data_IF_504431908299
#
_entry.id   IF_504431908299
#
_cell.length_a   1.000
_cell.length_b   1.000
_cell.length_c   1.000
_cell.angle_alpha   90.00
_cell.angle_beta   90.00
_cell.angle_gamma   90.00
#
_symmetry.space_group_name_H-M   'P 1'
#
loop_
_entity.id
_entity.type
_entity.pdbx_description
1 polymer ?
#
# COMPACT_ATOMS: atom_id res chain seq x y z
N UNK A 1 -0.60 3.50 36.60
CA UNK A 1 -0.86 2.02 36.92
C UNK A 1 0.12 1.08 36.07
N UNK A 2 0.93 0.28 36.83
CA UNK A 2 2.09 -0.46 36.31
C UNK A 2 1.36 -1.93 36.51
N UNK A 3 0.98 -2.64 35.80
CA UNK A 3 0.81 -4.23 36.12
C UNK A 3 1.80 -5.13 35.43
N UNK A 4 2.35 -5.11 37.00
CA UNK A 4 3.59 -6.59 36.15
C UNK A 4 3.09 -7.33 36.80
N UNK A 5 2.82 -8.25 35.67
CA UNK A 5 2.27 -10.19 36.31
C UNK A 5 3.85 -10.60 36.64
N UNK A 6 3.62 -11.46 37.52
CA UNK A 6 4.54 -12.57 37.65
C UNK A 6 3.98 -13.81 37.46
N UNK A 7 4.51 -14.81 36.64
CA UNK A 7 4.23 -16.21 36.76
C UNK A 7 4.97 -17.24 37.40
N UNK A 8 3.88 -18.08 38.51
CA UNK A 8 4.41 -18.92 39.71
C UNK A 8 4.62 -20.50 38.46
N UNK A 9 5.89 -21.00 38.75
CA UNK A 9 5.62 -22.33 38.35
C UNK A 9 5.95 -22.99 39.54
N UNK A 10 4.72 -23.96 39.59
CA UNK A 10 4.82 -25.63 40.19
C UNK A 10 4.65 -26.53 39.87
N UNK A 11 5.50 -27.64 39.51
CA UNK A 11 5.53 -28.72 38.71
C UNK A 11 5.99 -29.79 39.75
N UNK A 12 5.38 -30.64 40.69
CA UNK A 12 5.52 -31.67 41.27
C UNK A 12 6.13 -32.67 40.59
N UNK A 13 6.95 -33.49 41.25
CA UNK A 13 7.33 -34.70 40.49
C UNK A 13 7.20 -36.09 42.13
N UNK A 14 6.26 -36.56 41.93
CA UNK A 14 5.91 -37.09 42.29
C UNK A 14 7.13 -38.44 42.15
N UNK A 15 8.12 -39.41 42.96
CA UNK A 15 8.64 -40.29 42.78
C UNK A 15 8.67 -41.55 43.42
N UNK A 16 8.26 -43.04 43.41
CA UNK A 16 8.51 -43.81 44.22
C UNK A 16 9.02 -44.98 43.81
N UNK A 17 10.19 -45.71 44.51
CA UNK A 17 10.21 -46.71 44.27
C UNK A 17 11.74 -47.15 44.56
N UNK A 18 12.09 -47.82 45.81
CA UNK A 18 13.86 -48.35 46.54
C UNK A 18 14.07 -49.52 45.83
N UNK A 19 15.37 -49.39 45.04
CA UNK A 19 16.05 -50.88 44.77
C UNK A 19 17.53 -50.42 44.72
N UNK A 20 18.46 -51.27 45.38
CA UNK A 20 19.94 -51.48 45.08
C UNK A 20 19.87 -51.97 44.14
N UNK A 21 21.57 -51.58 43.69
CA UNK A 21 21.91 -52.29 42.82
C UNK A 21 22.91 -51.76 41.43
N UNK A 22 24.04 -51.05 40.98
CA UNK A 22 25.42 -50.92 40.49
C UNK A 22 24.59 -50.37 39.14
N UNK A 23 26.19 -49.86 38.40
CA UNK A 23 26.22 -49.07 37.44
C UNK A 23 25.86 -47.62 36.78
N UNK A 24 26.74 -47.06 36.75
CA UNK A 24 26.73 -45.13 36.37
C UNK A 24 26.00 -45.89 35.09
N UNK A 25 24.89 -45.23 34.56
CA UNK A 25 24.81 -45.04 32.99
C UNK A 25 24.03 -43.42 33.24
N UNK A 26 24.38 -42.68 32.33
CA UNK A 26 24.03 -40.93 32.10
C UNK A 26 22.87 -41.11 31.39
N UNK A 27 22.03 -40.64 32.32
CA UNK A 27 20.56 -40.44 32.08
C UNK A 27 20.41 -38.82 31.31
N UNK A 28 20.15 -38.59 30.11
CA UNK A 28 20.27 -37.03 29.87
C UNK A 28 19.01 -36.81 30.07
N UNK A 29 19.04 -35.37 30.81
CA UNK A 29 17.93 -34.71 31.02
C UNK A 29 17.54 -34.28 29.62
N UNK A 30 16.83 -34.96 28.81
CA UNK A 30 15.70 -34.11 27.86
C UNK A 30 15.21 -33.05 28.06
N UNK A 31 16.29 -31.30 28.08
CA UNK A 31 15.19 -30.34 28.05
C UNK A 31 14.48 -30.40 26.56
N UNK A 32 13.10 -30.40 27.28
CA UNK A 32 12.20 -30.41 26.32
C UNK A 32 12.19 -28.73 26.33
N UNK A 33 12.63 -27.97 25.71
CA UNK A 33 12.49 -26.69 25.16
C UNK A 33 11.62 -26.33 24.51
N UNK A 34 10.68 -26.30 24.96
CA UNK A 34 9.41 -25.83 23.93
C UNK A 34 9.60 -24.48 23.34
N UNK A 35 10.22 -24.81 22.00
CA UNK A 35 10.17 -23.54 21.08
C UNK A 35 8.80 -22.98 20.55
N UNK A 36 8.70 -22.03 21.64
CA UNK A 36 7.33 -21.03 20.96
C UNK A 36 8.60 -20.88 19.86
N UNK A 37 7.61 -20.96 18.85
CA UNK A 37 7.54 -20.52 17.55
C UNK A 37 6.77 -19.00 17.80
N UNK A 38 7.34 -17.89 17.83
CA UNK A 38 7.09 -16.83 17.83
C UNK A 38 6.82 -16.80 16.05
N UNK A 39 5.37 -16.75 15.96
CA UNK A 39 4.99 -16.58 15.08
C UNK A 39 5.74 -15.35 14.36
N UNK A 40 6.51 -15.31 13.21
CA UNK A 40 7.02 -14.26 12.34
C UNK A 40 5.95 -13.03 11.89
N UNK A 41 5.90 -12.22 13.20
CA UNK A 41 4.78 -11.07 12.31
C UNK A 41 5.55 -10.60 10.92
N UNK A 42 5.48 -11.24 10.32
CA UNK A 42 6.06 -10.83 8.78
C UNK A 42 4.65 -9.99 7.81
N UNK A 43 4.59 -8.86 7.71
CA UNK A 43 4.20 -7.88 7.38
C UNK A 43 3.74 -8.64 5.23
N UNK A 44 2.43 -9.09 5.21
CA UNK A 44 1.95 -9.67 3.97
C UNK A 44 2.33 -8.48 2.91
N UNK A 45 3.01 -9.43 2.17
CA UNK A 45 3.64 -8.32 0.90
C UNK A 45 2.30 -8.02 -0.14
N UNK A 46 2.48 -6.57 -0.15
CA UNK A 46 1.75 -5.94 -1.52
C UNK A 46 2.18 -6.35 -2.52
N UNK A 47 1.57 -6.91 -3.67
CA UNK A 47 2.13 -7.12 -5.02
C UNK A 47 1.95 -5.78 -5.58
N UNK A 48 2.71 -5.57 -6.80
CA UNK A 48 2.21 -5.15 -7.97
C UNK A 48 2.85 -5.74 -9.29
N UNK A 49 2.19 -5.85 -10.32
CA UNK A 49 2.00 -6.95 -11.46
C UNK A 49 1.90 -5.72 -12.38
N UNK A 50 2.88 -5.88 -13.18
CA UNK A 50 3.02 -4.75 -14.38
C UNK A 50 2.89 -5.84 -15.53
N UNK A 51 2.41 -6.16 -16.74
CA UNK A 51 2.04 -6.21 -18.05
C UNK A 51 2.30 -5.50 -18.82
N UNK A 52 3.78 -5.28 -19.48
CA UNK A 52 4.28 -4.31 -20.36
C UNK A 52 4.11 -4.52 -21.58
N UNK A 53 3.94 -3.25 -22.33
CA UNK A 53 3.65 -3.11 -23.84
C UNK A 53 4.31 -3.24 -24.71
N UNK A 54 4.75 -3.09 -25.93
CA UNK A 54 5.65 -3.45 -26.69
C UNK A 54 7.00 -2.28 -26.28
N UNK A 55 6.85 -1.54 -25.31
CA UNK A 55 7.92 -0.51 -24.73
C UNK A 55 8.28 -0.61 -23.32
N UNK A 56 8.67 -1.44 -22.95
CA UNK A 56 8.82 -1.77 -21.73
C UNK A 56 9.63 -0.97 -20.80
N UNK A 57 10.51 -0.56 -21.69
CA UNK A 57 11.73 0.62 -21.68
C UNK A 57 11.12 1.77 -21.18
N UNK A 58 10.09 2.21 -21.52
CA UNK A 58 9.95 3.67 -21.30
C UNK A 58 8.83 3.54 -20.09
N UNK A 59 8.67 2.45 -19.65
CA UNK A 59 7.87 2.33 -18.51
C UNK A 59 8.38 2.98 -17.32
N UNK A 60 8.07 3.42 -16.41
CA UNK A 60 8.83 4.15 -14.58
C UNK A 60 7.51 3.88 -13.66
N UNK A 61 8.10 3.31 -12.55
CA UNK A 61 6.85 3.52 -11.53
C UNK A 61 7.87 3.76 -10.15
N UNK A 62 6.86 4.60 -9.07
CA UNK A 62 7.74 4.74 -7.63
C UNK A 62 6.98 4.14 -7.05
N UNK A 63 6.60 3.50 -5.57
CA UNK A 63 5.84 3.70 -4.61
C UNK A 63 6.32 4.82 -3.05
N UNK A 64 5.94 5.29 -2.83
CA UNK A 64 6.18 6.56 -1.95
C UNK A 64 5.74 6.34 -0.87
N UNK A 65 6.11 6.46 0.66
CA UNK A 65 5.30 6.76 2.10
C UNK A 65 5.26 8.08 1.54
N UNK A 66 3.16 8.43 2.04
CA UNK A 66 2.58 9.70 1.37
C UNK A 66 3.01 10.53 2.55
N UNK A 67 3.22 10.63 3.64
CA UNK A 67 3.49 11.78 4.63
C UNK A 67 4.96 11.89 4.43
N UNK A 68 5.69 11.85 4.29
CA UNK A 68 7.02 12.21 4.06
C UNK A 68 7.49 12.23 2.53
N UNK A 69 7.13 11.85 1.69
CA UNK A 69 7.87 11.34 0.23
C UNK A 69 8.73 10.72 0.09
N UNK A 70 8.77 10.10 0.86
CA UNK A 70 9.82 8.66 0.99
C UNK A 70 9.56 7.63 -0.26
N UNK A 71 10.85 7.27 -1.32
CA UNK A 71 10.16 6.36 -2.22
C UNK A 71 10.96 4.65 -1.10
N UNK A 72 10.01 4.16 -1.20
CA UNK A 72 9.69 2.74 -0.41
C UNK A 72 10.32 1.35 -1.43
N UNK A 73 10.08 1.69 -2.85
CA UNK A 73 10.50 0.78 -4.00
C UNK A 73 10.15 1.73 -5.34
N UNK A 74 10.76 1.59 -6.51
CA UNK A 74 10.70 1.90 -7.70
C UNK A 74 11.48 1.23 -8.59
N UNK A 75 11.01 1.26 -10.05
CA UNK A 75 11.98 0.89 -11.21
C UNK A 75 12.16 2.20 -12.05
N UNK A 76 13.27 2.79 -12.54
CA UNK A 76 13.45 3.46 -13.63
C UNK A 76 13.39 3.33 -14.77
N UNK A 77 13.27 4.53 -15.61
CA UNK A 77 12.72 4.29 -17.30
C UNK A 77 14.03 3.53 -17.70
N UNK A 78 14.05 2.65 -18.36
CA UNK A 78 15.25 1.92 -19.08
C UNK A 78 16.33 0.94 -18.01
N UNK A 79 15.61 0.82 -16.77
CA UNK A 79 16.42 0.30 -15.88
C UNK A 79 15.51 -1.56 -16.33
N UNK A 80 14.16 -1.91 -16.57
CA UNK A 80 13.68 -2.41 -16.87
C UNK A 80 14.06 -2.93 -18.62
N UNK A 81 15.56 -4.36 -18.43
CA UNK A 81 15.88 -5.03 -19.81
C UNK A 81 14.62 -5.93 -19.68
N UNK A 82 13.46 -6.04 -19.96
CA UNK A 82 12.18 -6.85 -19.82
C UNK A 82 12.36 -6.95 -21.71
N UNK A 83 11.47 -8.36 -21.95
CA UNK A 83 11.30 -8.27 -23.15
C UNK A 83 9.81 -7.72 -23.79
N UNK A 84 9.32 -7.41 -24.68
CA UNK A 84 8.31 -6.58 -25.17
C UNK A 84 6.86 -7.70 -24.42
N UNK A 85 5.70 -6.87 -24.21
CA UNK A 85 4.84 -8.24 -23.35
C UNK A 85 4.99 -8.96 -22.17
N UNK A 86 6.06 -8.77 -21.66
CA UNK A 86 6.40 -9.35 -20.48
C UNK A 86 5.66 -9.08 -19.14
N UNK A 87 5.43 -9.62 -18.21
CA UNK A 87 5.27 -9.61 -17.17
C UNK A 87 6.24 -9.41 -16.00
N UNK A 88 6.24 -8.68 -15.00
CA UNK A 88 7.31 -8.72 -14.01
C UNK A 88 6.35 -8.36 -12.61
N UNK A 89 6.52 -8.80 -11.29
CA UNK A 89 6.00 -9.04 -10.30
C UNK A 89 7.37 -8.33 -9.21
N UNK A 90 6.64 -7.35 -8.68
CA UNK A 90 7.40 -7.43 -7.04
C UNK A 90 6.09 -7.11 -5.79
N UNK A 91 6.99 -7.71 -4.75
CA UNK A 91 6.58 -8.02 -3.47
C UNK A 91 7.19 -7.32 -2.63
N UNK A 92 5.97 -6.19 -1.86
CA UNK A 92 6.90 -4.97 -1.65
C UNK A 92 5.87 -5.65 -0.21
N UNK A 93 6.74 -5.74 1.28
CA UNK A 93 6.39 -5.29 2.48
C UNK A 93 5.47 -3.74 3.04
N UNK A 94 4.52 -3.58 3.29
CA UNK A 94 4.55 -2.47 3.57
C UNK A 94 3.74 -2.74 4.53
N UNK A 95 4.34 -1.69 5.74
CA UNK A 95 3.31 -1.46 7.54
C UNK A 95 1.88 -0.53 7.31
N UNK A 96 1.57 -0.95 7.99
CA UNK A 96 0.17 0.02 8.04
C UNK A 96 0.75 1.55 8.05
N UNK A 97 -0.11 1.93 6.81
CA UNK A 97 0.09 3.77 6.46
C UNK A 97 -0.38 3.80 5.38
N UNK A 98 0.32 5.51 4.89
CA UNK A 98 -0.40 5.91 3.77
C UNK A 98 0.51 5.52 2.72
N UNK A 99 0.53 5.37 1.16
CA UNK A 99 1.62 5.21 0.16
C UNK A 99 0.48 6.08 -1.21
N UNK A 100 1.62 6.35 -1.87
CA UNK A 100 1.26 6.72 -3.13
C UNK A 100 1.68 6.05 -4.37
N UNK A 101 1.02 5.15 -4.98
CA UNK A 101 1.45 4.78 -6.35
C UNK A 101 1.78 5.38 -7.31
N UNK A 102 2.80 5.63 -8.38
CA UNK A 102 2.84 6.14 -9.62
C UNK A 102 3.49 5.33 -10.32
N UNK A 103 2.92 5.13 -11.97
CA UNK A 103 3.79 4.80 -13.00
C UNK A 103 3.39 6.06 -14.10
N UNK A 104 4.25 5.64 -14.84
CA UNK A 104 4.62 6.93 -16.13
C UNK A 104 5.26 6.07 -17.09
N UNK A 105 5.10 6.48 -18.12
CA UNK A 105 5.19 6.32 -19.87
C UNK A 105 6.63 7.20 -20.35
N UNK A 106 7.58 7.35 -21.05
CA UNK A 106 8.17 8.15 -21.33
C UNK A 106 8.16 8.89 -22.76
N UNK A 107 7.52 7.82 -23.85
CA UNK A 107 7.09 8.23 -25.05
C UNK A 107 5.90 8.97 -25.30
N UNK A 108 5.04 8.45 -23.82
CA UNK A 108 3.96 9.20 -23.72
C UNK A 108 2.69 8.95 -24.24
N UNK A 109 2.62 7.48 -24.91
CA UNK A 109 1.28 6.81 -24.96
C UNK A 109 0.34 6.28 -24.04
N UNK A 110 1.46 5.62 -22.79
CA UNK A 110 0.65 5.03 -21.74
C UNK A 110 1.31 3.65 -22.04
N UNK A 111 0.75 2.58 -21.06
CA UNK A 111 1.22 1.65 -21.08
C UNK A 111 -0.09 0.72 -22.05
N UNK A 112 -1.05 1.48 -22.26
CA UNK A 112 -1.82 0.50 -23.31
C UNK A 112 -2.71 1.58 -24.25
N UNK A 113 -2.79 1.44 -25.10
CA UNK A 113 -4.13 1.31 -26.43
C UNK A 113 -3.37 2.55 -27.04
N UNK A 114 -2.92 2.37 -27.95
CA UNK A 114 -2.21 2.98 -29.13
C UNK A 114 -2.79 2.92 -29.96
N UNK A 115 -3.53 4.09 -31.02
CA UNK A 115 -4.23 3.67 -32.27
C UNK A 115 -3.65 2.68 -33.39
N UNK A 116 -4.07 1.44 -32.96
CA UNK A 116 -3.68 0.76 -33.82
C UNK A 116 -3.46 -0.77 -33.20
N UNK A 117 -3.88 -1.18 -31.90
CA UNK A 117 -3.68 -2.60 -30.97
C UNK A 117 -5.51 -2.74 -31.65
N UNK A 118 -5.35 -3.97 -32.35
CA UNK A 118 -6.33 -4.76 -32.56
C UNK A 118 -7.03 -6.25 -31.66
N UNK A 119 -5.80 -6.13 -30.90
CA UNK A 119 -5.55 -7.36 -29.88
C UNK A 119 -5.72 -7.09 -28.82
N UNK A 120 -6.51 -7.61 -27.91
CA UNK A 120 -6.78 -7.51 -26.33
C UNK A 120 -5.14 -8.40 -25.76
N UNK A 121 -4.51 -9.25 -26.32
CA UNK A 121 -3.16 -9.85 -25.81
C UNK A 121 -2.49 -9.03 -25.89
N UNK A 122 -2.22 -7.52 -26.31
CA UNK A 122 -0.30 -6.79 -26.78
C UNK A 122 -1.54 -5.48 -25.99
N UNK A 123 -1.98 -5.11 -25.25
CA UNK A 123 -2.18 -4.17 -24.59
C UNK A 123 -1.43 -4.48 -23.14
N UNK A 124 -0.33 -3.48 -22.58
CA UNK A 124 -0.14 -3.35 -21.60
C UNK A 124 -0.95 -3.13 -20.48
N UNK A 125 -0.67 -3.27 -19.11
CA UNK A 125 -1.57 -3.34 -18.19
C UNK A 125 -1.11 -3.38 -16.91
N UNK A 126 -1.48 -2.86 -15.58
CA UNK A 126 -0.72 -2.91 -14.28
C UNK A 126 -1.66 -3.02 -13.30
N UNK A 127 -1.33 -4.31 -12.07
CA UNK A 127 -1.96 -4.27 -11.14
C UNK A 127 -1.30 -4.20 -9.25
N UNK A 128 -2.43 -3.89 -8.92
CA UNK A 128 -1.79 -3.49 -7.17
C UNK A 128 -2.91 -4.81 -6.11
N UNK A 129 -2.22 -5.77 -5.89
CA UNK A 129 -2.86 -6.63 -4.79
C UNK A 129 -2.25 -6.10 -3.68
N UNK A 130 -3.47 -6.18 -2.64
CA UNK A 130 -3.07 -5.60 -0.97
C UNK A 130 -2.49 -6.63 -0.36
N UNK A 131 -2.27 -6.67 1.12
CA UNK A 131 -1.26 -7.89 1.88
C UNK A 131 -2.39 -8.82 2.40
N UNK A 132 -3.79 -8.39 2.18
CA UNK A 132 -5.14 -9.31 2.24
C UNK A 132 -5.43 -9.58 0.99
N UNK A 133 -4.48 -9.81 0.09
CA UNK A 133 -4.34 -10.82 -1.13
C UNK A 133 -5.76 -9.61 -1.71
N UNK A 134 -6.63 -9.14 -1.84
CA UNK A 134 -7.61 -8.25 -2.60
C UNK A 134 -6.67 -7.59 -3.59
N UNK A 135 -7.37 -7.47 -5.06
CA UNK A 135 -7.03 -6.45 -5.85
C UNK A 135 -7.64 -4.98 -5.58
N UNK A 136 -7.04 -4.17 -5.66
CA UNK A 136 -7.79 -2.84 -4.81
C UNK A 136 -7.21 -1.65 -5.98
N UNK A 137 -6.15 -2.19 -7.19
CA UNK A 137 -6.47 -1.30 -8.36
C UNK A 137 -5.67 -1.79 -9.63
N UNK A 138 -6.63 -1.71 -10.85
CA UNK A 138 -6.02 -2.12 -11.83
C UNK A 138 -6.21 -0.84 -12.99
N UNK A 139 -5.20 -0.93 -13.95
CA UNK A 139 -5.18 -0.06 -14.98
C UNK A 139 -6.20 0.36 -15.24
N UNK A 140 -7.93 -0.55 -15.66
CA UNK A 140 -8.72 -0.45 -16.01
C UNK A 140 -9.50 0.10 -15.26
N UNK A 141 -9.46 0.23 -14.25
CA UNK A 141 -9.77 1.15 -12.52
C UNK A 141 -9.84 2.71 -12.93
N UNK A 142 -9.28 2.91 -13.36
CA UNK A 142 -8.98 4.82 -13.37
C UNK A 142 -8.60 5.09 -15.16
N UNK A 143 -8.00 4.48 -15.83
CA UNK A 143 -7.86 5.03 -17.49
C UNK A 143 -7.43 3.90 -18.45
N UNK A 144 -7.48 2.75 -17.90
CA UNK A 144 -7.42 1.62 -19.00
C UNK A 144 -5.49 1.76 -19.19
N UNK A 145 -4.62 2.58 -18.37
CA UNK A 145 -3.57 2.73 -19.05
C UNK A 145 -3.17 3.39 -19.94
N UNK A 146 -3.93 4.55 -20.39
CA UNK A 146 -3.65 5.29 -21.15
C UNK A 146 -3.18 7.04 -20.68
N UNK A 147 -2.49 6.79 -19.77
CA UNK A 147 -2.62 8.13 -19.45
C UNK A 147 -0.93 8.97 -20.08
N UNK A 148 -1.31 8.78 -21.24
CA UNK A 148 -0.16 9.55 -22.36
C UNK A 148 1.04 10.08 -21.73
N UNK A 149 1.48 11.29 -21.65
CA UNK A 149 2.90 12.03 -21.62
C UNK A 149 2.86 12.02 -20.13
N UNK A 150 1.91 12.45 -19.25
CA UNK A 150 1.48 12.35 -17.93
C UNK A 150 1.51 11.17 -17.37
N UNK A 151 1.48 11.27 -15.74
CA UNK A 151 1.80 10.08 -14.81
C UNK A 151 0.35 9.88 -14.29
N UNK A 152 0.29 8.51 -14.32
CA UNK A 152 -1.12 7.77 -13.63
C UNK A 152 -0.36 7.94 -11.77
N UNK A 153 -1.08 8.66 -11.11
CA UNK A 153 -0.71 8.85 -9.26
C UNK A 153 -2.06 8.03 -8.74
N UNK A 154 -1.78 7.30 -7.87
CA UNK A 154 -3.07 7.13 -6.47
C UNK A 154 -2.33 6.89 -5.48
N UNK A 155 -2.95 6.89 -4.31
CA UNK A 155 -2.66 6.98 -2.97
C UNK A 155 -3.75 6.28 -2.35
N UNK A 156 -3.09 5.24 -1.08
CA UNK A 156 -4.37 4.04 -0.88
C UNK A 156 -3.45 4.22 0.52
N UNK A 157 -4.76 3.72 1.82
CA UNK A 157 -3.97 3.22 3.09
C UNK A 157 -4.03 2.61 3.46
N UNK A 158 -2.95 1.88 4.24
CA UNK A 158 -2.88 0.45 5.29
C UNK A 158 -3.86 0.57 6.10
N UNK A 159 -5.06 -0.58 6.35
CA UNK A 159 -5.42 -0.13 8.27
C UNK A 159 -4.08 -1.15 8.64
N UNK A 160 -4.25 -0.92 9.79
CA UNK A 160 -3.81 -2.33 11.08
C UNK A 160 -4.58 -3.68 10.69
N UNK A 161 -5.30 -3.82 10.25
CA UNK A 161 -6.24 -5.61 9.77
C UNK A 161 -5.67 -5.73 8.43
N UNK A 162 -4.85 -4.82 8.02
CA UNK A 162 -4.17 -4.65 6.64
C UNK A 162 -5.10 -4.52 5.17
N UNK A 163 -6.51 -4.68 5.50
CA UNK A 163 -7.37 -3.96 4.50
C UNK A 163 -6.70 -2.51 4.14
N UNK A 164 -7.04 -2.25 3.13
CA UNK A 164 -6.41 -1.18 1.81
C UNK A 164 -7.94 -0.75 1.52
N UNK A 165 -7.66 1.13 1.57
CA UNK A 165 -8.39 1.89 1.41
C UNK A 165 -7.67 2.59 0.37
N UNK A 166 -8.50 2.56 -0.67
CA UNK A 166 -7.84 3.89 -1.88
C UNK A 166 -7.93 5.71 -1.34
N UNK A 167 -7.14 6.11 -1.17
CA UNK A 167 -6.98 7.79 -0.91
C UNK A 167 -7.19 8.60 -1.92
N UNK A 168 -8.43 9.63 -2.10
CA UNK A 168 -8.80 10.10 -3.38
C UNK A 168 -8.70 11.65 -2.48
N UNK A 169 -7.28 12.68 -3.32
CA UNK A 169 -7.42 14.10 -3.55
C UNK A 169 -8.44 14.44 -3.94
N UNK A 170 -9.14 15.56 -3.03
CA UNK A 170 -10.41 16.10 -2.92
C UNK A 170 -10.37 17.44 -3.51
N UNK A 171 -10.34 17.68 -4.72
CA UNK A 171 -10.27 19.12 -5.16
C UNK A 171 -11.16 20.02 -5.02
N UNK A 172 -11.68 21.39 -4.58
CA UNK A 172 -13.29 21.68 -4.09
C UNK A 172 -12.48 23.06 -5.21
N UNK A 173 -13.22 23.07 -6.18
CA UNK A 173 -12.97 24.42 -6.59
C UNK A 173 -14.20 25.52 -6.49
N UNK A 174 -14.10 26.57 -6.25
CA UNK A 174 -15.13 27.41 -5.80
C UNK A 174 -15.32 29.13 -6.45
N UNK A 175 -16.18 28.99 -7.33
CA UNK A 175 -16.15 29.87 -8.13
C UNK A 175 -17.26 31.24 -7.84
N UNK A 176 -16.95 32.33 -7.19
CA UNK A 176 -17.76 33.13 -6.32
C UNK A 176 -18.34 33.89 -7.41
N UNK A 177 -19.42 34.68 -6.93
CA UNK A 177 -19.82 36.29 -7.82
C UNK A 177 -18.94 37.28 -7.54
N UNK A 178 -20.04 38.27 -7.51
CA UNK A 178 -19.60 39.38 -6.76
C UNK A 178 -19.23 39.44 -5.40
N UNK A 179 -20.36 38.66 -4.61
CA UNK A 179 -19.82 39.09 -3.29
C UNK A 179 -19.28 37.81 -2.50
N UNK A 180 -18.11 36.95 -3.05
CA UNK A 180 -17.32 35.76 -2.55
C UNK A 180 -17.47 35.83 -1.25
N UNK A 181 -17.68 36.72 -0.17
CA UNK A 181 -17.35 36.91 1.10
C UNK A 181 -18.55 36.22 2.02
N UNK A 182 -19.47 35.58 1.44
CA UNK A 182 -20.97 34.86 1.87
C UNK A 182 -21.10 34.12 1.67
N UNK A 183 -19.85 33.17 1.04
CA UNK A 183 -19.72 31.65 0.78
C UNK A 183 -19.09 31.15 1.46
N UNK A 184 -19.29 30.28 2.41
CA UNK A 184 -18.76 29.18 3.22
C UNK A 184 -18.80 28.03 2.86
N UNK A 185 -17.96 26.83 2.99
CA UNK A 185 -18.25 25.09 2.96
C UNK A 185 -17.39 24.43 3.63
N UNK A 186 -17.67 23.33 3.92
CA UNK A 186 -17.02 22.17 4.61
C UNK A 186 -17.37 21.08 3.92
N UNK A 187 -15.98 20.21 4.46
CA UNK A 187 -16.37 19.13 3.91
C UNK A 187 -16.21 18.16 4.86
N UNK A 188 -17.53 17.12 5.26
CA UNK A 188 -17.65 16.07 6.74
C UNK A 188 -17.55 14.90 6.45
N UNK A 189 -16.51 14.13 7.25
CA UNK A 189 -16.44 12.80 7.36
C UNK A 189 -17.97 12.21 7.07
N UNK A 190 -17.89 10.75 7.01
CA UNK A 190 -19.04 9.62 7.13
C UNK A 190 -19.82 9.88 8.56
N UNK A 191 -18.96 10.19 9.68
CA UNK A 191 -19.89 10.30 10.87
C UNK A 191 -20.25 11.87 11.13
N UNK A 192 -19.89 12.75 10.04
CA UNK A 192 -20.45 14.12 10.67
C UNK A 192 -19.34 15.03 11.01
N UNK A 193 -18.21 14.80 11.01
CA UNK A 193 -17.13 15.63 11.45
C UNK A 193 -16.23 16.11 10.51
N UNK A 194 -16.36 17.86 10.39
CA UNK A 194 -15.85 18.41 9.94
C UNK A 194 -14.55 18.26 9.21
N UNK A 195 -13.37 17.93 8.58
CA UNK A 195 -12.58 17.37 8.10
C UNK A 195 -12.35 18.46 7.68
N UNK A 196 -12.95 19.32 6.56
CA UNK A 196 -12.20 20.86 5.97
C UNK A 196 -13.18 22.04 6.21
N UNK A 197 -13.38 23.10 6.92
CA UNK A 197 -14.24 24.63 6.96
C UNK A 197 -13.31 25.59 6.09
N UNK A 198 -13.95 25.80 4.80
CA UNK A 198 -12.86 27.27 4.19
C UNK A 198 -14.52 28.30 4.34
N UNK A 199 -13.91 29.51 4.93
CA UNK A 199 -14.79 30.26 4.82
C UNK A 199 -14.06 31.88 3.61
N UNK A 200 -14.48 32.08 3.04
CA UNK A 200 -14.60 32.98 1.87
C UNK A 200 -13.93 34.44 2.31
N UNK A 201 -13.65 35.19 2.22
CA UNK A 201 -12.72 36.64 2.58
C UNK A 201 -13.95 37.84 1.70
N UNK A 202 -14.07 38.76 2.38
CA UNK A 202 -14.78 39.91 1.35
C UNK A 202 -14.38 40.09 -0.12
N UNK A 203 -12.84 40.40 0.14
CA UNK A 203 -12.15 40.44 -0.79
C UNK A 203 -11.74 39.40 -2.01
N UNK A 204 -11.91 38.45 -1.81
CA UNK A 204 -12.34 37.31 -3.06
C UNK A 204 -13.84 37.36 -4.17
N UNK A 205 -13.81 37.98 -4.46
CA UNK A 205 -15.08 38.57 -5.12
C UNK A 205 -14.59 37.97 -6.41
N UNK A 206 -15.35 37.40 -7.15
CA UNK A 206 -14.69 36.98 -8.56
C UNK A 206 -13.50 35.46 -8.92
N UNK A 207 -13.17 35.57 -7.81
CA UNK A 207 -11.55 34.43 -7.51
C UNK A 207 -12.23 33.24 -7.32
N UNK A 208 -11.46 32.32 -7.71
CA UNK A 208 -11.66 30.28 -7.91
C UNK A 208 -10.69 30.37 -6.37
N UNK A 209 -11.66 29.96 -5.41
CA UNK A 209 -10.72 29.21 -3.97
C UNK A 209 -10.20 27.58 -4.04
N UNK A 210 -9.18 27.10 -4.31
CA UNK A 210 -9.19 25.66 -4.22
C UNK A 210 -8.41 25.09 -2.85
N UNK A 211 -9.24 24.02 -2.41
CA UNK A 211 -8.63 23.70 -1.04
C UNK A 211 -8.14 22.10 -1.96
N UNK A 212 -7.39 21.21 -1.11
CA UNK A 212 -6.80 19.82 -1.89
C UNK A 212 -6.70 18.98 -0.31
#
# INVERSE_FOLDING_TARGET
>A
MNCKSVISLSLALCLSVLGRGASATSISASQSSATVETRDLQTPPTQIIINHDAFPQDTSWRLTNAQDGTTVQEADSGTLQVERWATERWDVALPPGEYCWQIQDAFGDGICCGKGERDTQQRGSYQLIGPDDKEFVNSDSIDGGSFGSSSEKLCFRINDDFSVVRVYPVTVKVQHDRYGGETSWNIENNKGETEIAVQSTPEQSNTTVTTT
#
